data_IF_684677048958
#
_entry.id   IF_684677048958
#
_cell.length_a   1.000
_cell.length_b   1.000
_cell.length_c   1.000
_cell.angle_alpha   90.00
_cell.angle_beta   90.00
_cell.angle_gamma   90.00
#
_symmetry.space_group_name_H-M   'P 1'
#
loop_
_entity.id
_entity.type
_entity.pdbx_description
1 polymer ?
#
# COMPACT_ATOMS: atom_id res chain seq x y z
N UNK A 1 12.80 61.86 1.50
CA UNK A 1 13.03 60.98 0.10
C UNK A 1 13.22 60.07 0.37
N UNK A 2 14.47 59.90 0.09
CA UNK A 2 15.45 58.38 0.03
C UNK A 2 15.04 57.57 1.63
N UNK A 3 14.59 57.90 2.80
CA UNK A 3 13.77 56.75 3.52
C UNK A 3 12.45 55.99 3.54
N UNK A 4 11.81 57.10 2.76
CA UNK A 4 10.65 56.23 1.50
C UNK A 4 10.97 54.79 0.53
N UNK A 5 11.83 55.80 -0.55
CA UNK A 5 12.36 54.86 -1.50
C UNK A 5 12.62 53.62 -0.70
N UNK A 6 13.78 53.72 -0.22
CA UNK A 6 14.02 52.29 0.65
C UNK A 6 13.07 51.35 1.50
N UNK A 7 11.98 51.83 2.17
CA UNK A 7 10.55 51.23 2.42
C UNK A 7 10.53 50.84 1.41
N UNK A 8 9.76 51.40 0.24
CA UNK A 8 9.27 50.66 -1.25
C UNK A 8 10.10 49.46 -1.64
N UNK A 9 11.44 49.77 -1.66
CA UNK A 9 12.29 49.13 -2.65
C UNK A 9 12.43 47.71 -1.48
N UNK A 10 12.29 48.01 -0.14
CA UNK A 10 12.12 46.55 0.89
C UNK A 10 10.91 45.61 0.42
N UNK A 11 9.77 46.45 0.47
CA UNK A 11 8.75 45.96 0.72
C UNK A 11 8.54 45.48 -0.75
N UNK A 12 8.65 45.50 -2.10
CA UNK A 12 8.50 44.77 -3.29
C UNK A 12 9.62 43.61 -3.42
N UNK A 13 11.00 43.71 -2.91
CA UNK A 13 11.85 42.61 -2.51
C UNK A 13 11.42 41.44 -1.81
N UNK A 14 10.45 41.74 -0.71
CA UNK A 14 9.55 41.04 0.05
C UNK A 14 8.42 40.77 -0.35
N UNK A 15 7.44 40.93 -1.05
CA UNK A 15 6.61 41.04 -2.24
C UNK A 15 7.04 39.75 -3.09
N UNK A 16 7.63 40.17 -4.04
CA UNK A 16 8.95 39.12 -5.10
C UNK A 16 9.15 37.84 -4.21
N UNK A 17 10.02 38.17 -3.58
CA UNK A 17 10.19 36.52 -2.61
C UNK A 17 8.96 35.77 -1.68
N UNK A 18 7.83 36.56 -1.27
CA UNK A 18 6.92 35.60 -1.19
C UNK A 18 6.02 35.23 -2.45
N UNK A 19 5.76 35.47 -3.46
CA UNK A 19 5.47 35.24 -4.81
C UNK A 19 6.55 33.78 -5.15
N UNK A 20 7.92 33.49 -5.38
CA UNK A 20 8.82 32.61 -5.53
C UNK A 20 8.43 31.31 -4.83
N UNK A 21 8.26 31.75 -3.13
CA UNK A 21 8.06 30.73 -2.36
C UNK A 21 6.36 29.85 -2.20
N UNK A 22 5.43 30.78 -2.64
CA UNK A 22 4.11 29.90 -3.06
C UNK A 22 4.18 29.06 -4.76
N UNK A 23 4.84 28.97 -5.24
CA UNK A 23 4.82 28.58 -6.44
C UNK A 23 5.55 27.36 -6.59
N UNK A 24 6.82 27.22 -5.29
CA UNK A 24 7.51 25.62 -5.52
C UNK A 24 6.78 24.89 -4.68
N UNK A 25 6.09 25.64 -3.40
CA UNK A 25 5.50 24.92 -2.43
C UNK A 25 4.01 23.85 -2.82
N UNK A 26 3.31 24.36 -4.14
CA UNK A 26 2.54 23.97 -4.79
C UNK A 26 2.83 22.58 -5.85
N UNK A 27 4.03 22.81 -6.37
CA UNK A 27 4.27 21.89 -7.36
C UNK A 27 5.08 20.62 -6.36
N UNK A 28 5.83 20.67 -5.17
CA UNK A 28 5.99 19.44 -4.15
C UNK A 28 4.48 18.60 -4.02
N UNK A 29 3.61 19.41 -3.48
CA UNK A 29 2.61 18.78 -3.23
C UNK A 29 2.17 18.16 -4.29
N UNK A 30 1.79 18.45 -5.57
CA UNK A 30 1.48 17.46 -6.72
C UNK A 30 2.51 16.68 -7.27
N UNK A 31 4.10 16.53 -7.07
CA UNK A 31 4.91 15.39 -7.25
C UNK A 31 4.52 14.60 -6.65
N UNK A 32 4.05 14.44 -5.58
CA UNK A 32 4.01 13.71 -4.49
C UNK A 32 2.87 12.51 -4.57
N UNK A 33 1.86 13.15 -5.01
CA UNK A 33 0.84 11.90 -5.72
C UNK A 33 0.91 11.29 -6.87
N UNK A 34 1.40 12.25 -8.01
CA UNK A 34 2.14 11.47 -8.87
C UNK A 34 3.17 10.76 -9.25
N UNK A 35 4.28 10.74 -7.81
CA UNK A 35 4.99 9.72 -7.51
C UNK A 35 4.89 8.40 -7.18
N UNK A 36 4.04 8.06 -6.39
CA UNK A 36 2.94 7.08 -6.25
C UNK A 36 2.67 5.91 -7.30
N UNK A 37 2.40 6.48 -8.34
CA UNK A 37 2.01 5.46 -9.38
C UNK A 37 3.30 4.76 -10.48
N UNK A 38 4.21 5.76 -10.49
CA UNK A 38 5.39 5.99 -11.68
C UNK A 38 6.54 5.05 -11.10
N UNK A 39 6.59 5.30 -10.00
CA UNK A 39 7.80 4.25 -8.58
C UNK A 39 7.43 3.42 -8.26
N UNK A 40 6.96 2.27 -8.99
CA UNK A 40 7.06 0.91 -8.42
C UNK A 40 8.53 0.62 -8.39
N UNK A 41 9.06 0.34 -7.24
CA UNK A 41 10.30 -0.09 -7.24
C UNK A 41 10.71 -1.03 -7.51
N UNK A 42 12.09 -1.06 -8.64
CA UNK A 42 12.08 -2.22 -9.28
C UNK A 42 12.90 -3.37 -8.42
N UNK A 43 12.22 -4.45 -8.29
CA UNK A 43 12.71 -5.53 -7.74
C UNK A 43 13.23 -6.79 -8.70
N UNK A 44 14.23 -7.49 -7.55
CA UNK A 44 14.34 -8.50 -8.44
C UNK A 44 14.26 -10.35 -7.78
N UNK A 45 14.11 -10.12 -6.13
CA UNK A 45 12.73 -10.74 -5.70
C UNK A 45 11.95 -10.22 -4.70
N UNK A 46 11.37 -10.83 -4.58
CA UNK A 46 10.08 -11.03 -3.14
C UNK A 46 10.73 -9.86 -1.90
N UNK A 47 11.51 -10.19 -1.46
CA UNK A 47 11.98 -9.75 -0.23
C UNK A 47 12.53 -8.49 -0.75
N UNK A 48 12.99 -7.47 -2.22
CA UNK A 48 12.80 -6.61 -2.00
C UNK A 48 11.53 -5.17 -2.00
N UNK A 49 10.85 -6.28 -1.92
CA UNK A 49 9.26 -5.23 -1.29
C UNK A 49 9.07 -5.54 -0.31
N UNK A 50 8.32 -4.48 0.36
CA UNK A 50 7.71 -4.52 2.05
C UNK A 50 6.84 -5.70 1.70
N UNK A 51 7.03 -5.99 3.68
CA UNK A 51 5.99 -7.10 4.03
C UNK A 51 4.79 -7.31 3.72
N UNK A 52 4.07 -6.55 3.02
CA UNK A 52 2.58 -6.46 2.44
C UNK A 52 2.91 -6.03 0.81
N UNK A 53 3.90 -6.39 0.17
CA UNK A 53 4.05 -6.38 -1.44
C UNK A 53 4.77 -7.75 -1.62
N UNK A 54 4.58 -7.60 -3.29
CA UNK A 54 5.78 -8.41 -3.73
C UNK A 54 6.18 -8.22 -5.40
N UNK A 55 7.36 -8.74 -5.70
CA UNK A 55 7.75 -8.59 -7.07
C UNK A 55 6.71 -9.56 -7.91
N UNK A 56 6.38 -8.32 -8.78
CA UNK A 56 5.58 -8.84 -10.04
C UNK A 56 6.16 -8.99 -11.21
N UNK A 57 6.68 -9.53 -11.61
CA UNK A 57 7.33 -9.76 -12.99
C UNK A 57 6.38 -10.43 -13.96
N UNK A 58 6.53 -9.35 -14.29
CA UNK A 58 5.80 -9.01 -16.19
C UNK A 58 7.02 -8.75 -17.21
N UNK A 59 6.37 -9.16 -18.36
CA UNK A 59 6.77 -8.37 -19.56
C UNK A 59 8.11 -7.87 -19.85
N UNK A 60 7.41 -6.58 -19.49
CA UNK A 60 7.47 -4.91 -19.13
C UNK A 60 8.44 -4.70 -18.07
N UNK A 61 9.07 -5.59 -17.43
CA UNK A 61 9.58 -5.55 -16.26
C UNK A 61 9.08 -5.39 -15.03
N UNK A 62 9.90 -5.54 -13.72
CA UNK A 62 9.85 -6.10 -12.28
C UNK A 62 9.42 -4.96 -11.70
N UNK A 63 8.09 -5.11 -10.91
CA UNK A 63 7.67 -3.99 -10.14
C UNK A 63 7.36 -4.63 -8.80
N UNK A 64 7.32 -3.65 -7.46
CA UNK A 64 6.80 -4.30 -6.45
C UNK A 64 5.22 -3.97 -6.23
N UNK A 65 4.24 -5.12 -6.45
CA UNK A 65 2.55 -5.06 -6.14
C UNK A 65 2.37 -5.14 -4.98
N UNK A 66 1.17 -4.21 -4.49
CA UNK A 66 0.77 -4.44 -2.83
C UNK A 66 -0.15 -5.63 -2.84
N UNK A 67 -0.07 -6.52 -1.85
CA UNK A 67 -0.76 -7.77 -1.82
C UNK A 67 -2.34 -7.09 -1.34
N UNK A 68 -2.92 -7.96 -1.84
CA UNK A 68 -4.66 -7.90 -1.33
C UNK A 68 -5.16 -7.61 0.06
N UNK A 69 -6.23 -6.48 0.55
CA UNK A 69 -6.43 -6.35 1.58
C UNK A 69 -7.48 -6.80 1.84
N UNK A 70 -8.13 -6.98 3.52
CA UNK A 70 -9.20 -7.73 3.78
C UNK A 70 -10.13 -7.42 2.87
N UNK A 71 -11.18 -8.72 2.82
CA UNK A 71 -12.32 -8.78 2.14
C UNK A 71 -12.53 -8.26 0.40
N UNK A 72 -11.33 -8.93 0.30
CA UNK A 72 -10.40 -8.43 -1.36
C UNK A 72 -10.36 -9.82 -2.12
N UNK A 73 -10.63 -9.79 -3.15
CA UNK A 73 -10.75 -11.43 -4.07
C UNK A 73 -9.10 -11.75 -4.14
N UNK A 74 -9.14 -12.69 -3.59
CA UNK A 74 -7.86 -13.49 -3.80
C UNK A 74 -7.98 -15.25 -4.78
N UNK A 75 -6.71 -15.62 -5.04
CA UNK A 75 -6.99 -16.81 -5.96
C UNK A 75 -5.73 -17.22 -5.28
N UNK A 76 -5.95 -18.73 -4.54
CA UNK A 76 -4.98 -19.85 -4.41
C UNK A 76 -3.90 -20.37 -5.50
N UNK A 77 -4.29 -20.16 -6.85
CA UNK A 77 -4.12 -20.07 -8.18
C UNK A 77 -2.49 -19.58 -8.01
N UNK A 78 -1.18 -19.96 -8.33
CA UNK A 78 0.23 -20.19 -7.66
C UNK A 78 0.29 -19.23 -9.06
N UNK A 79 -0.11 -19.57 -10.11
CA UNK A 79 -0.06 -18.89 -11.89
C UNK A 79 -0.58 -17.23 -11.72
N UNK A 80 -1.40 -17.01 -10.83
CA UNK A 80 -1.82 -15.68 -10.11
C UNK A 80 -0.96 -14.91 -10.02
N UNK A 81 0.09 -15.22 -9.08
CA UNK A 81 0.97 -14.52 -8.80
C UNK A 81 0.70 -13.23 -7.52
N UNK A 82 1.60 -12.39 -7.87
CA UNK A 82 1.16 -11.24 -6.63
C UNK A 82 0.00 -10.52 -6.54
N UNK A 83 -0.81 -10.17 -7.15
CA UNK A 83 -2.07 -10.03 -7.50
C UNK A 83 -2.95 -10.59 -6.95
N UNK A 84 -2.65 -11.88 -6.34
CA UNK A 84 -4.26 -12.73 -5.98
C UNK A 84 -3.76 -13.21 -4.58
N UNK A 85 -2.52 -12.61 -3.87
CA UNK A 85 -2.12 -13.18 -2.53
C UNK A 85 -2.24 -12.29 -1.61
N UNK A 86 -2.73 -12.24 -0.34
CA UNK A 86 -3.59 -11.62 1.05
C UNK A 86 -2.24 -11.03 1.47
N UNK A 87 -2.41 -10.47 2.00
CA UNK A 87 -1.66 -9.56 2.82
C UNK A 87 -1.03 -10.39 4.01
N UNK A 88 0.19 -10.30 4.76
CA UNK A 88 0.40 -11.03 5.68
C UNK A 88 -1.07 -10.56 6.76
N UNK A 89 -1.31 -11.84 8.04
CA UNK A 89 -1.89 -12.13 8.84
C UNK A 89 -3.78 -12.14 8.22
N UNK A 90 -3.10 -11.93 6.64
CA UNK A 90 -4.92 -12.73 5.89
C UNK A 90 -4.48 -13.95 5.51
N UNK A 91 -5.28 -14.61 5.15
CA UNK A 91 -5.97 -15.48 4.84
C UNK A 91 -7.05 -16.06 3.33
N UNK A 92 -6.30 -16.75 2.58
CA UNK A 92 -7.57 -16.56 1.08
C UNK A 92 -8.51 -17.50 1.29
N UNK A 93 -9.65 -17.65 1.92
CA UNK A 93 -10.74 -18.38 1.99
C UNK A 93 -11.43 -18.00 0.80
N UNK A 94 -11.93 -19.54 0.64
CA UNK A 94 -13.37 -20.32 -0.75
C UNK A 94 -14.74 -19.86 -0.28
N UNK A 95 -15.52 -19.35 -0.91
CA UNK A 95 -16.96 -18.98 -0.62
C UNK A 95 -17.80 -20.06 -1.71
N UNK A 96 -18.66 -21.31 -0.97
CA UNK A 96 -19.36 -21.47 -2.43
C UNK A 96 -20.92 -21.08 -1.78
N UNK A 97 -21.50 -20.17 -2.90
CA UNK A 97 -22.70 -20.12 -2.82
C UNK A 97 -23.35 -21.40 -3.23
N UNK A 98 -24.48 -21.96 -2.44
CA UNK A 98 -25.32 -22.78 -2.55
C UNK A 98 -26.63 -22.54 -3.59
N UNK A 99 -26.59 -21.88 -4.26
CA UNK A 99 -27.44 -21.70 -5.16
C UNK A 99 -27.03 -20.80 -6.52
N UNK A 100 -27.79 -21.57 -7.40
CA UNK A 100 -27.41 -21.01 -9.05
C UNK A 100 -27.43 -19.94 -9.06
N UNK A 101 -26.48 -19.47 -10.41
CA UNK A 101 -25.21 -20.38 -10.45
C UNK A 101 -24.40 -20.83 -9.65
N UNK A 102 -23.68 -21.28 -9.80
CA UNK A 102 -22.26 -21.76 -8.46
C UNK A 102 -21.15 -21.07 -8.81
N UNK A 103 -21.46 -20.05 -8.04
CA UNK A 103 -20.17 -18.82 -7.72
C UNK A 103 -19.24 -19.46 -7.02
N UNK A 104 -18.18 -19.47 -7.20
CA UNK A 104 -16.81 -19.83 -6.30
C UNK A 104 -16.48 -18.52 -5.88
N UNK A 105 -16.23 -17.55 -4.99
CA UNK A 105 -15.29 -16.43 -5.00
C UNK A 105 -14.17 -16.86 -3.62
N UNK A 106 -13.61 -16.49 -3.76
CA UNK A 106 -12.46 -16.24 -3.01
C UNK A 106 -11.71 -15.41 -2.17
N UNK A 107 -11.96 -14.58 -0.61
CA UNK A 107 -11.16 -13.37 -0.57
C UNK A 107 -10.48 -13.57 0.65
N UNK A 108 -9.99 -12.70 0.68
CA UNK A 108 -9.24 -12.32 1.86
C UNK A 108 -9.68 -11.61 3.50
N UNK A 109 -9.73 -13.39 4.23
CA UNK A 109 -10.11 -12.73 5.56
C UNK A 109 -9.24 -12.91 7.02
N UNK A 110 -9.26 -12.28 8.32
CA UNK A 110 -8.40 -12.70 9.27
C UNK A 110 -8.87 -14.30 9.09
N UNK A 111 -7.82 -15.02 9.56
CA UNK A 111 -7.39 -16.45 9.98
C UNK A 111 -9.05 -16.47 11.25
N UNK A 112 -9.94 -17.38 11.51
CA UNK A 112 -10.68 -17.51 12.31
C UNK A 112 -9.92 -18.09 13.96
N UNK A 113 -9.19 -19.05 13.75
CA UNK A 113 -8.54 -19.84 14.81
C UNK A 113 -8.32 -18.77 15.91
N UNK A 114 -8.72 -19.38 17.14
CA UNK A 114 -8.81 -18.58 18.55
C UNK A 114 -7.25 -19.37 18.72
N UNK A 115 -6.67 -17.97 19.65
CA UNK A 115 -5.09 -18.64 20.10
C UNK A 115 -5.13 -19.66 20.71
N UNK A 116 -4.03 -21.02 20.25
CA UNK A 116 -4.15 -22.56 20.73
C UNK A 116 -4.37 -21.72 22.60
N UNK A 117 -5.70 -22.16 23.06
CA UNK A 117 -5.52 -21.90 23.87
C UNK A 117 -4.88 -23.10 24.69
N UNK A 118 -3.51 -22.84 25.37
CA UNK A 118 -2.82 -24.02 25.88
C UNK A 118 -4.25 -24.45 27.35
N UNK A 119 -4.73 -25.55 26.89
CA UNK A 119 -4.91 -26.65 27.91
C UNK A 119 -4.06 -26.72 29.26
N UNK A 120 -4.29 -25.93 30.69
CA UNK A 120 -3.86 -26.17 31.88
C UNK A 120 -3.76 -27.59 32.09
N UNK A 121 -2.19 -28.39 32.02
CA UNK A 121 -2.66 -30.04 32.51
C UNK A 121 -3.17 -30.49 33.48
N UNK A 122 -4.94 -30.93 33.12
CA UNK A 122 -5.47 -31.63 34.01
C UNK A 122 -4.87 -32.66 34.90
N UNK A 123 -3.38 -32.67 35.34
CA UNK A 123 -3.03 -33.24 36.06
C UNK A 123 -3.54 -34.27 37.20
N UNK A 124 -4.49 -35.03 37.16
CA UNK A 124 -5.19 -36.47 38.08
C UNK A 124 -4.69 -37.69 37.05
N UNK A 125 -4.64 -38.48 38.39
CA UNK A 125 -3.97 -40.23 38.21
C UNK A 125 -2.76 -40.20 38.66
N UNK A 126 -2.39 -40.59 39.47
CA UNK A 126 -1.45 -41.38 40.71
C UNK A 126 -1.23 -41.26 42.30
#
# INVERSE_FOLDING_TARGET
MRILLTAVILALIGLVVAFEVEDQSRDLKSKERHRRWLFTDKCKAHSDCGSNACCDYSWFGNSCIRKRGLFRSCSNNPKCGCMCECQQGLECKQFRLTKWPYYRFSICLRPTTPPPTEEPGSGDFA
#
